data_IF_735631846551
#
_entry.id   IF_735631846551
#
_cell.length_a   1.000
_cell.length_b   1.000
_cell.length_c   1.000
_cell.angle_alpha   90.00
_cell.angle_beta   90.00
_cell.angle_gamma   90.00
#
_symmetry.space_group_name_H-M   'P 1'
#
loop_
_entity.id
_entity.type
_entity.pdbx_description
1 polymer ?
#
# COMPACT_ATOMS: atom_id res chain seq x y z
N UNK A 1 -10.13 -33.36 -11.38
CA UNK A 1 -9.58 -32.44 -11.05
C UNK A 1 -9.47 -32.09 -10.06
N UNK A 2 -8.60 -31.99 -8.74
CA UNK A 2 -8.97 -31.48 -7.83
C UNK A 2 -8.62 -29.58 -7.97
N UNK A 3 -9.68 -28.69 -7.77
CA UNK A 3 -9.72 -27.32 -7.98
C UNK A 3 -9.05 -27.28 -6.51
N UNK A 4 -7.72 -26.70 -6.33
CA UNK A 4 -7.51 -25.44 -5.70
C UNK A 4 -8.41 -24.70 -5.46
N UNK A 5 -8.83 -24.34 -4.65
CA UNK A 5 -9.84 -23.54 -4.34
C UNK A 5 -8.68 -22.34 -3.49
N UNK A 6 -8.29 -21.79 -4.72
CA UNK A 6 -6.99 -20.62 -3.99
C UNK A 6 -8.12 -19.62 -2.81
N UNK A 7 -7.88 -19.70 -1.90
CA UNK A 7 -8.17 -18.85 -0.65
C UNK A 7 -7.50 -17.32 -1.04
N UNK A 8 -8.05 -16.43 -1.76
CA UNK A 8 -7.70 -15.27 -2.44
C UNK A 8 -7.17 -14.49 -0.87
N UNK A 9 -5.90 -14.14 -0.85
CA UNK A 9 -5.53 -13.31 0.27
C UNK A 9 -5.91 -11.91 0.52
N UNK A 10 -6.86 -11.55 1.44
CA UNK A 10 -7.57 -9.74 1.73
C UNK A 10 -6.41 -9.42 1.46
N UNK A 11 -5.98 -8.44 0.02
CA UNK A 11 -4.79 -7.57 -0.34
C UNK A 11 -5.31 -6.38 0.81
N UNK A 12 -6.53 -5.89 1.53
CA UNK A 12 -7.09 -4.65 1.78
C UNK A 12 -6.83 -4.60 3.23
N UNK A 13 -6.29 -5.85 4.00
CA UNK A 13 -6.44 -5.94 5.29
C UNK A 13 -4.66 -6.53 5.75
N UNK A 14 -4.36 -5.88 6.36
CA UNK A 14 -2.98 -5.77 7.31
C UNK A 14 -3.08 -5.35 8.71
N UNK A 15 -2.14 -6.46 9.26
CA UNK A 15 -1.97 -6.09 10.66
C UNK A 15 -0.90 -5.32 10.50
N UNK A 16 -0.81 -4.03 11.83
CA UNK A 16 0.57 -2.97 11.82
C UNK A 16 0.24 -2.37 12.95
N UNK A 17 2.08 -1.93 13.41
CA UNK A 17 1.84 -1.47 14.82
C UNK A 17 2.06 0.18 14.36
N UNK A 18 1.89 0.76 16.03
CA UNK A 18 2.01 2.13 15.76
C UNK A 18 3.78 2.99 15.05
N UNK A 19 4.33 1.82 15.27
CA UNK A 19 5.90 2.39 14.83
C UNK A 19 6.16 2.59 13.04
N UNK A 20 4.55 1.70 12.57
CA UNK A 20 5.31 1.47 11.26
C UNK A 20 4.55 2.18 10.30
N UNK A 21 4.63 2.13 9.34
CA UNK A 21 4.09 2.84 8.46
C UNK A 21 3.48 2.32 7.47
N UNK A 22 2.14 2.66 6.85
CA UNK A 22 1.52 2.08 5.75
C UNK A 22 1.43 2.45 4.21
N UNK A 23 2.04 1.35 3.13
CA UNK A 23 2.19 1.91 2.25
C UNK A 23 0.68 1.63 1.51
N UNK A 24 0.31 2.17 0.68
CA UNK A 24 -1.43 1.76 0.00
C UNK A 24 -0.89 2.39 -1.53
N UNK A 25 -1.80 1.24 -2.39
CA UNK A 25 -1.12 0.89 -3.80
C UNK A 25 -2.16 1.39 -4.10
N UNK A 26 -2.57 1.72 -5.56
CA UNK A 26 -3.37 2.11 -6.56
C UNK A 26 -3.16 1.44 -8.22
N UNK A 27 -4.66 0.99 -8.55
CA UNK A 27 -4.63 0.72 -9.41
C UNK A 27 -4.14 1.46 -10.72
N UNK A 28 -4.35 2.97 -10.45
CA UNK A 28 -3.54 3.93 -11.29
C UNK A 28 -2.02 4.20 -11.05
N UNK A 29 -1.54 3.76 -9.99
CA UNK A 29 0.08 3.35 -10.12
C UNK A 29 0.58 4.31 -8.89
N UNK A 30 -0.72 4.79 -7.78
CA UNK A 30 0.26 5.86 -7.21
C UNK A 30 0.41 4.83 -5.71
N UNK A 31 1.13 5.72 -5.14
CA UNK A 31 1.51 5.17 -3.91
C UNK A 31 1.77 6.48 -2.38
N UNK A 32 0.70 6.12 -1.38
CA UNK A 32 0.52 6.85 -0.43
C UNK A 32 1.31 5.84 0.67
N UNK A 33 2.26 7.17 1.22
CA UNK A 33 2.49 6.35 2.52
C UNK A 33 1.84 7.16 3.97
N UNK A 34 1.24 6.73 4.61
CA UNK A 34 0.72 7.00 6.36
C UNK A 34 1.21 6.48 7.26
N UNK A 35 2.15 7.43 8.07
CA UNK A 35 2.09 6.83 9.53
C UNK A 35 1.22 6.16 10.22
N UNK A 36 1.22 5.28 10.87
CA UNK A 36 0.40 4.33 11.76
C UNK A 36 -0.08 5.14 13.06
N UNK A 37 1.45 5.97 13.66
CA UNK A 37 0.29 6.86 14.57
C UNK A 37 0.17 7.78 14.78
N UNK A 38 -0.57 7.99 13.84
CA UNK A 38 -1.32 9.69 13.04
C UNK A 38 -2.86 8.67 13.40
N UNK A 39 -3.43 7.27 13.18
CA UNK A 39 -4.26 6.92 13.36
C UNK A 39 -4.77 6.76 14.82
N UNK A 40 -4.85 7.37 15.61
CA UNK A 40 -4.96 7.27 17.33
C UNK A 40 -6.44 7.02 17.55
N UNK A 41 -7.14 7.09 16.57
CA UNK A 41 -8.65 7.13 16.81
C UNK A 41 -9.51 5.99 16.18
N UNK A 42 -8.77 4.80 15.58
CA UNK A 42 -9.30 3.84 14.96
C UNK A 42 -9.28 3.00 15.54
N UNK A 43 -8.61 2.63 17.16
CA UNK A 43 -9.41 1.97 18.07
C UNK A 43 -10.73 1.62 18.49
N UNK A 44 -11.03 3.23 18.56
CA UNK A 44 -12.56 3.14 18.91
C UNK A 44 -13.49 3.43 17.87
N UNK A 45 -13.47 3.70 16.92
CA UNK A 45 -14.40 4.04 15.80
C UNK A 45 -13.80 3.42 14.59
N UNK A 46 -14.42 2.66 13.31
CA UNK A 46 -13.95 3.00 12.29
C UNK A 46 -13.84 4.07 11.66
N UNK A 47 -12.71 4.28 10.49
CA UNK A 47 -12.30 5.23 9.87
C UNK A 47 -12.14 5.03 8.52
N UNK A 48 -12.61 6.31 7.51
CA UNK A 48 -12.31 6.08 6.29
C UNK A 48 -10.70 6.34 6.17
N UNK A 49 -10.35 5.47 5.27
CA UNK A 49 -8.91 6.13 4.84
C UNK A 49 -8.76 7.25 4.43
N UNK A 50 -9.91 7.82 3.73
CA UNK A 50 -10.03 9.48 2.84
C UNK A 50 -9.39 10.48 3.78
N UNK A 51 -9.66 9.96 5.20
CA UNK A 51 -9.39 11.15 6.11
C UNK A 51 -7.60 10.90 6.67
N UNK A 52 -6.63 9.88 6.11
CA UNK A 52 -5.78 10.27 5.89
C UNK A 52 -4.60 9.93 4.69
N UNK A 53 -5.71 9.81 3.55
CA UNK A 53 -4.87 10.12 2.38
C UNK A 53 -5.74 10.62 1.23
N UNK A 54 -6.22 11.50 1.67
CA UNK A 54 -7.39 12.72 1.29
C UNK A 54 -7.96 11.66 -0.10
N UNK A 55 -8.99 12.16 -0.68
CA UNK A 55 -9.67 11.69 -1.90
C UNK A 55 -9.22 11.54 -2.83
N UNK A 56 -9.17 10.26 -2.95
CA UNK A 56 -8.54 9.40 -4.80
C UNK A 56 -8.92 9.87 -5.73
N UNK A 57 -8.27 9.72 -7.11
CA UNK A 57 -9.15 10.20 -8.59
C UNK A 57 -10.34 9.60 -8.54
N UNK A 58 -11.66 9.29 -9.60
CA UNK A 58 -13.05 9.31 -9.22
C UNK A 58 -12.55 7.49 -10.13
N UNK A 59 -11.56 7.26 -10.97
CA UNK A 59 -11.00 5.92 -11.31
C UNK A 59 -10.06 5.54 -10.40
N UNK A 60 -9.67 6.17 -9.27
CA UNK A 60 -8.43 5.58 -8.35
C UNK A 60 -9.00 4.52 -7.42
N UNK A 61 -8.48 3.30 -7.26
CA UNK A 61 -8.56 1.96 -6.44
C UNK A 61 -7.94 1.78 -5.52
N UNK A 62 -7.70 1.49 -4.23
CA UNK A 62 -6.93 0.75 -3.59
C UNK A 62 -6.71 -0.61 -3.99
N UNK A 63 -5.53 -1.23 -4.19
CA UNK A 63 -5.93 -2.51 -4.94
C UNK A 63 -4.88 -3.66 -3.72
N UNK A 64 -3.71 -2.74 -2.88
CA UNK A 64 -2.38 -3.09 -1.89
C UNK A 64 -2.52 -2.37 -0.51
N UNK A 65 -2.60 -3.18 0.50
CA UNK A 65 -2.07 -1.91 1.30
C UNK A 65 -1.02 -3.07 2.38
N UNK A 66 0.11 -2.24 2.32
CA UNK A 66 1.59 -3.04 3.04
C UNK A 66 1.88 -2.20 4.35
N UNK A 67 1.96 -2.94 5.49
CA UNK A 67 2.67 -2.57 6.45
C UNK A 67 4.65 -2.32 6.68
N UNK A 68 4.87 -1.50 6.55
CA UNK A 68 6.57 -1.73 6.53
C UNK A 68 7.21 -1.12 7.94
N UNK A 69 7.70 -1.88 8.29
CA UNK A 69 8.47 -1.46 10.11
C UNK A 69 9.75 -1.23 9.53
N UNK A 70 10.57 -1.11 8.41
CA UNK A 70 12.05 -1.09 8.10
C UNK A 70 12.11 -0.76 6.38
N UNK A 71 12.99 -0.13 5.87
CA UNK A 71 13.28 0.01 4.49
C UNK A 71 14.35 -0.69 4.26
N UNK A 72 14.81 -2.01 4.94
CA UNK A 72 15.68 -2.62 4.40
C UNK A 72 16.27 -2.62 2.99
N UNK A 73 17.48 -2.83 2.77
CA UNK A 73 17.92 -3.27 1.17
C UNK A 73 17.59 -3.98 0.41
N UNK A 74 17.55 -5.28 1.13
CA UNK A 74 17.01 -6.86 0.51
C UNK A 74 15.36 -6.96 -0.02
N UNK A 75 14.71 -5.98 0.35
CA UNK A 75 13.21 -5.89 0.02
C UNK A 75 13.19 -4.96 -1.57
N UNK A 76 11.94 -5.28 -1.84
CA UNK A 76 12.03 -5.02 -3.18
C UNK A 76 10.26 -5.57 -3.40
N UNK A 77 9.73 -4.24 -4.22
CA UNK A 77 7.93 -4.44 -4.34
C UNK A 77 7.92 -5.09 -6.13
N UNK A 78 7.37 -5.48 -7.00
CA UNK A 78 7.00 -6.08 -7.62
C UNK A 78 5.58 -5.96 -7.88
N UNK A 79 6.01 -4.96 -9.16
CA UNK A 79 4.47 -4.63 -9.81
C UNK A 79 4.34 -4.74 -11.16
N UNK A 80 2.64 -5.76 -11.18
CA UNK A 80 2.65 -6.17 -12.78
C UNK A 80 1.49 -5.17 -13.22
N UNK A 81 1.73 -4.62 -14.53
CA UNK A 81 0.40 -4.26 -15.36
C UNK A 81 -0.20 -5.13 -16.44
N UNK A 82 -1.78 -4.69 -16.45
CA UNK A 82 -2.67 -5.23 -17.50
C UNK A 82 -1.84 -5.33 -18.67
N UNK A 83 -0.72 -4.85 -18.97
CA UNK A 83 -0.02 -4.46 -20.39
C UNK A 83 1.22 -5.59 -20.42
N UNK A 84 1.34 -6.25 -19.25
CA UNK A 84 2.34 -7.26 -19.48
C UNK A 84 3.47 -6.81 -18.85
N UNK A 85 3.82 -5.69 -18.32
CA UNK A 85 4.93 -5.07 -17.86
C UNK A 85 4.60 -5.02 -16.49
N UNK A 86 6.49 -5.59 -16.38
CA UNK A 86 6.62 -5.76 -14.69
C UNK A 86 7.98 -4.61 -14.23
N UNK A 87 7.67 -4.00 -13.20
CA UNK A 87 8.55 -2.95 -12.69
C UNK A 87 9.01 -3.70 -11.49
N UNK A 88 10.43 -4.02 -10.83
CA UNK A 88 10.63 -3.99 -9.82
C UNK A 88 11.46 -2.78 -9.10
N UNK A 89 11.20 -2.53 -7.41
CA UNK A 89 11.50 -1.72 -7.20
C UNK A 89 11.89 -1.68 -5.86
N UNK A 90 13.34 -1.36 -5.45
CA UNK A 90 13.56 -1.68 -4.21
C UNK A 90 12.34 -0.85 -3.32
N UNK A 91 13.33 -1.33 -1.90
CA UNK A 91 11.66 -1.13 -0.76
C UNK A 91 12.04 0.21 -0.12
N UNK A 92 13.68 0.36 -0.35
CA UNK A 92 14.30 1.48 0.28
C UNK A 92 13.64 2.63 -0.87
N UNK A 93 13.36 2.91 -1.61
CA UNK A 93 13.21 4.00 -2.83
C UNK A 93 12.13 4.34 -2.68
N UNK A 94 11.21 3.75 -1.01
CA UNK A 94 9.98 4.42 -0.65
C UNK A 94 10.67 5.04 1.08
N UNK A 95 11.80 5.44 0.92
CA UNK A 95 11.98 5.74 2.60
C UNK A 95 11.24 6.98 2.87
N UNK A 96 11.86 8.28 1.81
CA UNK A 96 11.76 9.33 1.92
C UNK A 96 10.70 10.28 2.46
N UNK A 97 10.77 11.48 2.22
CA UNK A 97 9.33 12.24 3.21
C UNK A 97 8.81 12.77 2.21
N UNK A 98 7.16 11.77 2.13
CA UNK A 98 6.67 11.83 0.46
C UNK A 98 5.37 11.61 1.21
N UNK A 99 3.91 12.21 0.79
CA UNK A 99 2.62 11.78 0.96
C UNK A 99 2.33 10.91 -0.03
N UNK A 100 2.36 11.23 -1.22
CA UNK A 100 2.10 10.22 -2.87
C UNK A 100 3.19 10.36 -3.53
N UNK A 101 3.73 9.45 -3.71
CA UNK A 101 4.73 8.93 -5.31
C UNK A 101 3.62 8.83 -6.56
N UNK A 102 4.27 9.57 -7.36
CA UNK A 102 3.37 9.52 -8.96
C UNK A 102 4.07 8.34 -9.21
N UNK A 103 3.87 8.44 -10.40
CA UNK A 103 3.81 6.80 -11.33
C UNK A 103 5.83 7.32 -11.74
N UNK A 104 6.25 6.08 -11.43
CA UNK A 104 7.58 5.98 -11.21
C UNK A 104 7.48 5.49 -13.26
N UNK A 105 8.17 6.34 -13.47
CA UNK A 105 8.21 6.04 -15.18
C UNK A 105 9.12 5.15 -15.63
#
# INVERSE_FOLDING_TARGET
>A
LKAYSKIKPDYLKVKTKSTEQLLIFTNTGFIYKVPVFMMKNIFTKDMSIDQFIGKIGRNEKIIRIASVASYDEDRCIYTFTKTGMVKKTLLKEYEGEFFKIGRAS
#
